data_IF_150925744657
#
_entry.id   IF_150925744657
#
_cell.length_a   1.000
_cell.length_b   1.000
_cell.length_c   1.000
_cell.angle_alpha   90.00
_cell.angle_beta   90.00
_cell.angle_gamma   90.00
#
_symmetry.space_group_name_H-M   'P 1'
#
loop_
_entity.id
_entity.type
_entity.pdbx_description
1 polymer ?
#
# COMPACT_ATOMS: atom_id res chain seq x y z
N UNK A 1 0.50 -19.67 -0.87
CA UNK A 1 0.81 -18.23 -0.80
C UNK A 1 1.50 -17.61 0.16
N UNK A 2 2.04 -16.64 0.51
CA UNK A 2 1.95 -16.25 2.07
C UNK A 2 0.93 -15.67 2.53
N UNK A 3 0.31 -15.80 3.72
CA UNK A 3 -0.64 -15.31 4.69
C UNK A 3 0.15 -13.94 5.33
N UNK A 4 -1.26 -13.28 5.55
CA UNK A 4 -0.72 -11.91 6.13
C UNK A 4 -1.62 -11.93 7.66
N UNK A 5 -0.92 -11.68 9.00
CA UNK A 5 -2.02 -11.17 9.92
C UNK A 5 -2.26 -10.39 10.15
N UNK A 6 -1.50 -8.92 8.96
CA UNK A 6 -1.52 -7.57 9.60
C UNK A 6 -1.12 -6.97 8.16
N UNK A 7 -1.83 -6.30 6.97
CA UNK A 7 -1.67 -5.59 5.99
C UNK A 7 -1.96 -3.88 6.54
N UNK A 8 -0.60 -3.44 6.44
CA UNK A 8 -0.87 -1.75 6.10
C UNK A 8 -0.97 -1.38 5.21
N UNK A 9 -1.48 -0.66 4.53
CA UNK A 9 -2.19 0.01 3.31
C UNK A 9 -1.46 1.66 3.36
N UNK A 10 -0.68 1.85 2.12
CA UNK A 10 -0.41 3.83 2.34
C UNK A 10 -1.91 4.19 1.29
N UNK A 11 -2.46 4.99 1.88
CA UNK A 11 -2.69 6.22 0.75
C UNK A 11 -2.39 7.04 -0.22
N UNK A 12 -2.40 7.14 -1.17
CA UNK A 12 -2.22 8.73 -2.06
C UNK A 12 -3.15 9.89 -1.66
N UNK A 13 -2.06 10.69 -1.86
CA UNK A 13 -1.98 12.01 -1.11
C UNK A 13 -3.53 13.25 -1.37
N UNK A 14 -4.26 12.27 -2.47
CA UNK A 14 -5.81 13.20 -2.40
C UNK A 14 -6.99 12.30 -1.88
N UNK A 15 -7.95 12.64 -1.92
CA UNK A 15 -9.08 12.39 -1.74
C UNK A 15 -9.63 11.38 -2.90
N UNK A 16 -9.64 11.93 -4.46
CA UNK A 16 -10.06 11.27 -5.50
C UNK A 16 -8.97 10.04 -5.58
N UNK A 17 -8.01 9.88 -5.73
CA UNK A 17 -7.15 9.24 -5.72
C UNK A 17 -7.07 8.23 -4.43
N UNK A 18 -7.43 8.34 -3.38
CA UNK A 18 -8.02 7.15 -2.01
C UNK A 18 -9.43 6.87 -2.69
N UNK A 19 -10.24 6.77 -3.76
CA UNK A 19 -11.59 6.15 -4.03
C UNK A 19 -10.65 5.35 -5.27
N UNK A 20 -9.52 5.83 -6.09
CA UNK A 20 -9.24 4.96 -7.38
C UNK A 20 -8.42 2.87 -6.60
N UNK A 21 -8.24 3.31 -5.23
CA UNK A 21 -7.89 2.53 -4.73
C UNK A 21 -8.69 1.17 -4.26
N UNK A 22 -9.95 1.55 -4.43
CA UNK A 22 -11.09 1.08 -4.25
C UNK A 22 -11.04 -0.83 -4.64
N UNK A 23 -10.67 -0.88 -5.93
CA UNK A 23 -10.60 -2.32 -6.43
C UNK A 23 -9.37 -3.26 -6.35
N UNK A 24 -8.09 -2.38 -5.66
CA UNK A 24 -7.16 -2.89 -5.28
C UNK A 24 -7.08 -3.44 -3.95
N UNK A 25 -8.09 -2.52 -3.17
CA UNK A 25 -8.37 -3.09 -1.41
C UNK A 25 -9.36 -4.59 -1.56
N UNK A 26 -10.39 -4.08 -2.47
CA UNK A 26 -10.66 -5.76 -2.96
C UNK A 26 -9.89 -6.86 -3.15
N UNK A 27 -9.41 -6.93 -4.14
CA UNK A 27 -8.22 -7.54 -4.35
C UNK A 27 -7.37 -7.87 -3.57
N UNK A 28 -7.44 -7.37 -2.47
CA UNK A 28 -5.99 -7.80 -1.16
C UNK A 28 -7.15 -8.40 -0.34
N UNK A 29 -8.65 -8.06 -0.39
CA UNK A 29 -9.61 -8.60 0.50
C UNK A 29 -9.86 -9.92 0.57
N UNK A 30 -10.18 -10.19 -0.72
CA UNK A 30 -9.89 -11.48 -1.47
C UNK A 30 -9.15 -12.39 -1.13
N UNK A 31 -8.16 -11.58 -1.69
CA UNK A 31 -6.84 -12.86 -1.04
C UNK A 31 -6.52 -12.97 -0.06
N UNK A 32 -6.75 -12.50 0.91
CA UNK A 32 -6.53 -12.20 2.04
C UNK A 32 -7.35 -12.30 3.35
N UNK A 33 -8.62 -13.10 2.90
CA UNK A 33 -9.97 -13.10 3.75
C UNK A 33 -9.44 -12.66 5.15
N UNK A 34 -8.76 -13.17 6.02
CA UNK A 34 -9.03 -12.99 7.24
C UNK A 34 -7.74 -12.03 7.92
N UNK A 35 -7.42 -11.50 7.11
CA UNK A 35 -5.95 -10.53 7.80
C UNK A 35 -6.76 -9.24 8.00
N UNK A 36 -6.22 -8.53 8.88
CA UNK A 36 -6.68 -6.85 9.54
C UNK A 36 -6.07 -6.57 8.18
N UNK A 37 -6.81 -5.33 7.44
CA UNK A 37 -5.84 -4.08 6.85
C UNK A 37 -6.40 -3.13 7.64
N UNK A 38 -5.37 -2.28 7.81
CA UNK A 38 -4.99 -0.79 8.38
C UNK A 38 -4.77 0.05 7.53
N UNK A 39 -5.52 0.79 7.06
CA UNK A 39 -5.14 1.75 6.14
C UNK A 39 -4.21 3.31 7.09
N UNK A 40 -3.23 3.84 6.42
CA UNK A 40 -2.51 4.87 6.50
C UNK A 40 -2.61 5.91 6.07
N UNK A 41 -3.83 7.14 6.68
CA UNK A 41 -4.23 7.96 5.50
C UNK A 41 -3.40 9.44 6.44
N UNK A 42 -3.19 10.18 5.49
CA UNK A 42 -3.18 11.71 6.06
C UNK A 42 -3.89 12.40 6.08
N UNK A 43 -4.26 13.33 7.25
CA UNK A 43 -5.00 14.23 7.73
C UNK A 43 -5.67 15.17 6.54
N UNK A 44 -5.79 15.32 5.33
CA UNK A 44 -6.66 15.52 4.66
C UNK A 44 -7.56 14.65 3.90
N UNK A 45 -6.66 12.86 3.88
CA UNK A 45 -7.86 12.33 3.08
C UNK A 45 -8.45 11.10 4.49
N UNK A 46 -7.74 11.57 5.80
CA UNK A 46 -8.87 10.88 6.85
C UNK A 46 -10.01 10.36 6.68
N UNK A 47 -11.00 11.70 6.37
CA UNK A 47 -12.72 11.23 6.36
C UNK A 47 -13.24 10.46 5.46
N UNK A 48 -12.51 10.57 4.01
CA UNK A 48 -12.49 9.78 2.76
C UNK A 48 -12.50 8.12 3.43
N UNK A 49 -11.06 8.46 3.68
CA UNK A 49 -10.58 6.66 4.33
C UNK A 49 -11.41 6.02 4.77
N UNK A 50 -11.82 6.90 5.93
CA UNK A 50 -13.06 6.03 6.88
C UNK A 50 -14.31 5.25 6.00
N UNK A 51 -14.35 5.93 5.05
CA UNK A 51 -15.04 5.33 4.38
C UNK A 51 -15.49 4.43 3.22
N UNK A 52 -13.80 3.93 2.94
CA UNK A 52 -13.64 2.82 2.31
C UNK A 52 -13.88 1.54 2.35
N UNK A 53 -14.44 0.54 1.80
CA UNK A 53 -14.89 -0.69 1.81
C UNK A 53 -13.60 -1.10 1.94
N UNK A 54 -13.66 -2.42 2.45
CA UNK A 54 -12.61 -3.76 2.55
C UNK A 54 -11.09 -2.94 3.87
N UNK A 55 -11.47 -1.99 4.52
CA UNK A 55 -10.66 -1.74 5.40
C UNK A 55 -11.12 -1.92 6.92
N UNK A 56 -10.39 -2.41 7.62
CA UNK A 56 -10.68 -2.56 9.09
C UNK A 56 -10.49 -1.81 10.14
N UNK A 57 -9.45 -1.16 10.08
CA UNK A 57 -8.70 0.20 10.82
C UNK A 57 -8.59 1.37 10.16
N UNK A 58 -8.71 2.98 10.18
CA UNK A 58 -7.86 3.64 9.84
C UNK A 58 -6.87 4.43 10.56
N UNK A 59 -5.77 4.60 10.14
CA UNK A 59 -5.24 4.89 11.21
C UNK A 59 -4.41 6.69 10.58
N UNK A 60 -4.62 7.64 10.98
CA UNK A 60 -4.17 8.94 10.44
C UNK A 60 -2.78 9.30 10.55
N UNK A 61 -1.84 9.42 9.79
CA UNK A 61 -0.21 10.20 9.99
C UNK A 61 -0.60 11.55 10.82
N UNK A 62 0.42 11.35 11.86
CA UNK A 62 0.27 12.69 12.67
C UNK A 62 2.12 13.27 12.20
N UNK A 63 1.73 14.71 12.19
CA UNK A 63 2.94 15.39 12.11
C UNK A 63 3.64 15.08 13.08
N UNK A 64 5.08 14.54 13.15
CA UNK A 64 5.49 13.75 14.50
C UNK A 64 6.90 13.57 14.24
N UNK A 65 8.08 13.37 15.13
CA UNK A 65 9.23 13.43 14.35
C UNK A 65 9.01 12.10 13.78
N UNK A 66 10.36 11.94 13.08
CA UNK A 66 10.43 10.28 11.97
C UNK A 66 11.00 9.59 12.95
N UNK A 67 11.26 8.98 14.08
CA UNK A 67 11.43 7.91 14.59
C UNK A 67 10.31 7.74 15.53
N UNK A 68 9.42 8.79 15.84
CA UNK A 68 8.37 8.19 17.06
C UNK A 68 7.30 7.80 15.49
N UNK A 69 7.14 8.54 14.36
CA UNK A 69 6.80 7.38 13.14
C UNK A 69 6.65 6.48 13.11
N UNK A 70 8.02 5.95 12.58
CA UNK A 70 8.44 4.47 12.37
C UNK A 70 7.99 3.72 13.75
N UNK A 71 8.12 4.04 15.49
CA UNK A 71 7.83 3.33 16.42
C UNK A 71 6.24 3.17 16.44
N UNK A 72 5.35 4.30 16.12
CA UNK A 72 3.88 3.89 15.83
C UNK A 72 3.82 3.03 14.46
N UNK A 73 4.53 3.13 13.71
CA UNK A 73 4.54 2.10 12.44
C UNK A 73 4.61 0.09 13.16
N UNK A 74 5.38 0.54 14.02
CA UNK A 74 6.31 -1.01 14.02
C UNK A 74 5.24 -1.56 15.84
N UNK A 75 4.66 -0.58 16.07
CA UNK A 75 3.83 -1.03 17.34
C UNK A 75 2.19 -1.81 16.30
N UNK A 76 2.17 -1.07 15.70
CA UNK A 76 0.89 -1.59 14.82
C UNK A 76 1.24 -3.26 14.55
N UNK A 77 1.84 -3.96 14.55
CA UNK A 77 2.60 -5.16 14.42
C UNK A 77 2.10 -5.64 12.92
N UNK A 78 2.14 -4.87 12.05
CA UNK A 78 1.92 -5.61 10.43
C UNK A 78 3.16 -6.17 10.04
N UNK A 79 2.65 -7.56 8.99
CA UNK A 79 3.50 -8.54 8.34
C UNK A 79 3.82 -8.05 7.47
N UNK A 80 2.74 -7.33 6.45
CA UNK A 80 2.73 -6.53 5.24
C UNK A 80 2.61 -4.94 5.15
N UNK A 81 3.14 -4.11 3.92
CA UNK A 81 2.87 -2.82 3.50
C UNK A 81 2.33 -3.13 2.19
N UNK A 82 1.92 -2.27 2.01
CA UNK A 82 1.31 -1.90 0.36
C UNK A 82 1.50 -0.55 0.37
N UNK A 83 2.42 -0.14 -0.31
CA UNK A 83 2.49 1.93 -0.72
C UNK A 83 1.74 1.66 -1.96
N UNK A 84 0.94 2.65 -1.82
CA UNK A 84 0.05 3.39 -3.02
C UNK A 84 0.93 4.85 -2.87
N UNK A 85 1.59 5.32 -4.26
CA UNK A 85 1.29 6.53 -4.32
C UNK A 85 0.56 7.42 -5.22
N UNK A 86 0.96 8.96 -5.30
CA UNK A 86 0.17 9.64 -6.52
C UNK A 86 1.05 9.15 -7.45
N UNK A 87 0.97 9.87 -8.83
CA UNK A 87 1.67 9.66 -9.91
C UNK A 87 2.84 10.57 -9.87
N UNK A 88 3.94 9.84 -9.69
CA UNK A 88 5.40 10.52 -9.90
C UNK A 88 5.69 10.61 -8.41
N UNK A 89 5.31 10.28 -7.31
CA UNK A 89 5.44 10.36 -6.21
C UNK A 89 6.43 8.89 -6.10
N UNK A 90 7.16 8.87 -5.14
CA UNK A 90 8.59 7.46 -4.84
C UNK A 90 7.32 6.97 -3.62
N UNK A 91 7.38 5.63 -3.73
CA UNK A 91 6.59 4.73 -2.67
C UNK A 91 7.84 4.66 -1.44
N UNK A 92 9.65 5.26 -1.87
CA UNK A 92 10.77 4.79 -0.87
C UNK A 92 10.24 5.49 0.30
N UNK A 93 10.28 6.40 0.86
CA UNK A 93 9.85 7.10 1.99
C UNK A 93 9.20 6.12 2.87
N UNK A 94 7.81 5.80 2.49
CA UNK A 94 7.03 4.84 3.51
C UNK A 94 8.05 3.50 3.47
N UNK A 95 8.31 3.09 2.62
CA UNK A 95 8.95 1.88 2.37
C UNK A 95 10.18 1.82 3.46
N UNK A 96 10.87 2.85 3.50
CA UNK A 96 12.24 2.98 4.81
C UNK A 96 11.80 2.73 6.16
N UNK A 97 10.51 3.53 6.24
CA UNK A 97 9.77 3.62 7.30
C UNK A 97 9.57 2.22 7.74
N UNK A 98 8.64 1.48 6.60
CA UNK A 98 8.34 -0.17 7.12
C UNK A 98 9.70 -0.70 7.35
N UNK A 99 10.74 -0.98 6.31
CA UNK A 99 12.10 -1.12 6.82
C UNK A 99 12.48 -1.03 8.12
N UNK A 100 12.34 0.00 8.98
CA UNK A 100 12.98 0.12 9.67
C UNK A 100 12.18 -0.48 11.05
N UNK A 101 10.50 -0.15 10.79
CA UNK A 101 9.72 -0.28 11.62
C UNK A 101 9.45 -2.07 11.70
N UNK A 102 10.23 -3.01 11.13
CA UNK A 102 10.62 -4.28 10.88
C UNK A 102 9.75 -4.93 9.94
N UNK A 103 8.20 -4.36 8.71
CA UNK A 103 7.73 -5.01 8.35
C UNK A 103 8.55 -5.95 6.99
N UNK A 104 8.21 -7.04 7.20
CA UNK A 104 8.99 -8.05 6.18
C UNK A 104 8.90 -8.36 4.56
N UNK A 105 7.28 -7.86 4.64
CA UNK A 105 6.94 -7.49 2.89
C UNK A 105 6.79 -5.98 2.73
N UNK A 106 7.38 -5.46 1.89
CA UNK A 106 6.64 -4.41 1.42
C UNK A 106 6.77 -3.98 -0.15
N UNK A 107 5.46 -3.61 -0.35
CA UNK A 107 5.35 -3.79 -2.19
C UNK A 107 4.94 -2.77 -2.45
N UNK A 108 5.34 -2.39 -3.31
CA UNK A 108 5.83 -0.51 -4.15
C UNK A 108 5.39 -0.35 -5.35
N UNK A 109 5.33 0.38 -6.33
CA UNK A 109 5.64 0.63 -7.77
C UNK A 109 6.60 2.03 -7.96
N UNK A 110 8.14 1.88 -8.49
CA UNK A 110 8.69 2.76 -8.33
C UNK A 110 9.31 2.25 -9.88
N UNK A 111 10.02 3.62 -10.98
CA UNK A 111 10.81 3.77 -11.71
C UNK A 111 11.92 3.18 -11.52
N UNK A 112 12.33 3.62 -10.33
CA UNK A 112 13.62 3.78 -9.88
C UNK A 112 14.02 2.47 -8.95
N UNK A 113 15.13 1.89 -8.90
CA UNK A 113 14.91 0.48 -8.03
C UNK A 113 16.16 0.86 -7.00
N UNK A 114 15.92 0.88 -5.94
CA UNK A 114 16.59 1.16 -4.63
C UNK A 114 16.94 -0.10 -3.82
N UNK A 115 17.47 -1.11 -4.19
CA UNK A 115 17.73 -2.13 -3.73
C UNK A 115 16.68 -3.05 -3.38
N UNK A 116 16.96 -3.56 -2.03
CA UNK A 116 15.69 -4.68 -0.78
C UNK A 116 14.59 -3.97 0.00
N UNK A 117 14.88 -2.41 -0.27
CA UNK A 117 13.92 -1.58 0.72
C UNK A 117 12.53 -1.95 0.06
N UNK A 118 12.09 -1.30 -0.92
CA UNK A 118 10.76 -2.61 -1.28
C UNK A 118 11.31 -4.57 -1.55
N UNK A 119 10.89 -4.89 -0.67
CA UNK A 119 10.46 -6.19 -0.80
C UNK A 119 10.18 -6.99 -2.12
N UNK A 120 9.15 -6.40 -2.82
CA UNK A 120 8.75 -6.65 -3.74
C UNK A 120 8.79 -5.09 -4.68
N UNK A 121 9.06 -5.35 -5.63
CA UNK A 121 9.10 -4.19 -6.79
C UNK A 121 8.43 -4.28 -7.55
N UNK A 122 7.48 -3.45 -8.33
CA UNK A 122 6.56 -3.27 -9.67
C UNK A 122 7.37 -2.35 -10.16
N UNK A 123 7.80 -2.47 -11.56
CA UNK A 123 7.86 -1.32 -12.48
C UNK A 123 6.48 -1.08 -13.16
N UNK A 124 6.59 0.59 -13.14
CA UNK A 124 5.57 1.04 -14.01
C UNK A 124 4.78 0.58 -14.90
N UNK A 125 3.57 0.54 -15.16
CA UNK A 125 3.39 -0.05 -17.01
C UNK A 125 2.79 0.87 -17.72
N UNK A 126 3.48 1.02 -19.43
CA UNK A 126 3.14 2.09 -19.99
C UNK A 126 2.07 2.29 -20.25
N UNK A 127 1.02 3.26 -20.22
CA UNK A 127 -0.22 3.78 -20.53
C UNK A 127 -1.17 3.50 -20.27
N UNK A 128 -0.96 2.77 -18.76
CA UNK A 128 -2.07 2.63 -17.96
C UNK A 128 -3.03 3.57 -17.65
N UNK A 129 -4.42 3.09 -17.38
CA UNK A 129 -5.24 4.27 -16.82
C UNK A 129 -4.72 4.38 -15.61
N UNK A 130 -5.26 6.02 -14.88
CA UNK A 130 -4.85 5.72 -13.35
C UNK A 130 -5.65 4.85 -12.38
N UNK A 131 -7.17 4.20 -12.85
CA UNK A 131 -7.71 3.34 -12.23
C UNK A 131 -7.36 1.98 -11.88
N UNK A 132 -6.16 1.54 -13.30
CA UNK A 132 -6.20 0.47 -13.43
C UNK A 132 -4.28 0.37 -12.42
N UNK A 133 -3.58 1.23 -12.01
CA UNK A 133 -2.36 1.47 -11.83
C UNK A 133 -2.05 0.91 -10.40
N UNK A 134 -3.11 1.11 -9.22
CA UNK A 134 -3.36 0.46 -8.07
C UNK A 134 -4.04 -1.06 -8.03
N UNK A 135 -4.24 -1.93 -9.04
CA UNK A 135 -4.73 -2.81 -9.23
C UNK A 135 -3.30 -3.50 -9.40
N UNK A 136 -3.14 -3.07 -10.57
CA UNK A 136 -1.76 -3.58 -11.42
C UNK A 136 -0.81 -3.74 -10.10
N UNK A 137 -0.53 -3.19 -9.30
CA UNK A 137 0.21 -3.08 -8.40
C UNK A 137 0.26 -4.37 -7.26
N UNK A 138 -1.09 -4.62 -7.15
CA UNK A 138 -1.65 -5.75 -5.78
C UNK A 138 -1.58 -7.30 -6.96
N UNK A 139 -1.90 -7.11 -8.02
CA UNK A 139 -1.79 -8.30 -8.83
C UNK A 139 -0.22 -9.04 -9.19
N UNK A 140 0.68 -7.91 -9.52
CA UNK A 140 2.26 -8.17 -9.88
C UNK A 140 2.63 -8.99 -9.07
N UNK A 141 2.24 -8.99 -7.48
CA UNK A 141 2.89 -10.37 -6.87
C UNK A 141 1.74 -11.93 -7.38
N UNK A 142 1.27 -11.81 -7.68
CA UNK A 142 0.33 -13.14 -8.07
C UNK A 142 -0.99 -13.12 -7.30
N UNK A 143 -1.78 -11.98 -6.96
CA UNK A 143 -2.48 -11.47 -6.15
C UNK A 143 -3.68 -11.55 -8.04
N UNK A 144 -4.83 -12.68 -7.73
CA UNK A 144 -5.76 -13.15 -8.75
C UNK A 144 -6.47 -11.20 -9.29
N UNK A 145 -6.66 -10.79 -9.96
CA UNK A 145 -6.88 -9.37 -11.03
C UNK A 145 -5.86 -9.02 -11.74
N UNK A 146 -4.92 -9.33 -12.31
CA UNK A 146 -4.22 -8.59 -13.27
C UNK A 146 -5.08 -10.04 -14.72
N UNK A 147 -5.45 -9.39 -15.84
CA UNK A 147 -5.44 -10.21 -16.98
C UNK A 147 -4.40 -10.70 -17.44
N UNK A 148 -4.15 -11.66 -17.23
CA UNK A 148 -2.80 -12.88 -17.79
C UNK A 148 -2.49 -12.50 -19.28
N UNK A 149 -1.78 -11.18 -19.54
CA UNK A 149 -1.44 -11.45 -20.42
C UNK A 149 0.13 -11.70 -20.96
N UNK A 150 0.12 -12.92 -21.20
CA UNK A 150 0.94 -13.94 -21.94
C UNK A 150 1.38 -12.57 -22.87
N UNK A 151 2.76 -12.13 -22.77
CA UNK A 151 3.90 -12.31 -24.15
C UNK A 151 4.89 -13.88 -23.95
#
# INVERSE_FOLDING_TARGET
MRQFEHLLVFCPDTQAESILIVPALRALREAYRSSRITLMALPATYPAACSLPFVDTVHTRREEKEADYIRTISELGCDGAVIFTSPGQSPYPDAYRCYFAGIPFRLGMSSEFDGGVLSHWAKPLPSIRPVDRYLSLVTSVGLPGAGRRLL
#
